data_IF_070629901432
#
_entry.id   IF_070629901432
#
_cell.length_a   1.000
_cell.length_b   1.000
_cell.length_c   1.000
_cell.angle_alpha   90.00
_cell.angle_beta   90.00
_cell.angle_gamma   90.00
#
_symmetry.space_group_name_H-M   'P 1'
#
loop_
_entity.id
_entity.type
_entity.pdbx_description
1 polymer ?
#
# COMPACT_ATOMS: atom_id res chain seq x y z
N UNK A 1 21.73 13.09 28.52
CA UNK A 1 21.44 13.11 27.21
C UNK A 1 20.10 12.79 27.25
N UNK A 2 19.29 13.62 26.33
CA UNK A 2 17.81 13.55 26.28
C UNK A 2 17.63 12.25 25.16
N UNK A 3 16.78 11.32 26.17
CA UNK A 3 16.27 9.92 25.19
C UNK A 3 15.58 10.00 23.76
N UNK A 4 15.48 9.29 22.75
CA UNK A 4 14.42 10.10 21.41
C UNK A 4 13.05 9.71 21.79
N UNK A 5 12.90 8.96 23.01
CA UNK A 5 11.60 9.55 23.63
C UNK A 5 10.94 10.92 23.97
N UNK A 6 11.97 11.13 24.39
CA UNK A 6 12.17 12.69 25.43
C UNK A 6 12.17 13.86 23.95
N UNK A 7 12.56 13.88 22.96
CA UNK A 7 12.96 14.14 21.78
C UNK A 7 11.38 14.65 21.21
N UNK A 8 10.89 12.67 21.00
CA UNK A 8 9.37 12.79 20.34
C UNK A 8 8.26 12.82 21.22
N UNK A 9 8.39 13.29 22.19
CA UNK A 9 7.32 13.76 23.37
C UNK A 9 6.79 15.12 23.25
N UNK A 10 8.49 15.70 23.46
CA UNK A 10 8.58 17.08 23.35
C UNK A 10 8.08 17.90 21.61
N UNK A 11 8.23 16.81 20.59
CA UNK A 11 7.91 17.55 19.37
C UNK A 11 6.32 17.43 18.86
N UNK A 12 5.96 16.62 19.41
CA UNK A 12 4.21 15.95 19.86
C UNK A 12 3.85 16.88 20.58
N UNK A 13 4.16 17.21 21.51
CA UNK A 13 3.38 18.76 22.42
C UNK A 13 3.53 19.95 21.42
N UNK A 14 4.64 20.56 21.21
CA UNK A 14 5.29 21.23 19.77
C UNK A 14 3.97 21.46 19.07
N UNK A 15 3.90 20.08 18.31
CA UNK A 15 3.07 20.47 17.12
C UNK A 15 1.55 20.03 17.52
N UNK A 16 1.27 19.59 18.67
CA UNK A 16 -0.20 19.64 19.73
C UNK A 16 -1.06 21.17 19.97
N UNK A 17 0.22 22.14 20.23
CA UNK A 17 0.12 23.16 20.72
C UNK A 17 -0.24 24.02 19.44
N UNK A 18 0.28 23.98 18.70
CA UNK A 18 0.11 24.48 16.91
C UNK A 18 -0.58 24.32 15.40
N UNK A 19 -0.78 23.05 15.91
CA UNK A 19 -1.89 22.06 14.99
C UNK A 19 -2.68 22.92 14.22
N UNK A 20 -3.35 24.12 14.48
CA UNK A 20 -4.20 24.37 13.69
C UNK A 20 -4.08 25.31 12.41
N UNK A 21 -2.79 25.94 12.88
CA UNK A 21 -2.55 27.55 12.51
C UNK A 21 -1.64 27.41 10.77
N UNK A 22 -0.93 26.33 10.93
CA UNK A 22 0.00 26.51 9.56
C UNK A 22 0.43 24.55 8.81
N UNK A 23 -0.04 24.71 7.61
CA UNK A 23 -0.17 23.45 6.64
C UNK A 23 0.90 23.23 6.24
N UNK A 24 2.45 24.28 6.45
CA UNK A 24 3.38 23.53 6.28
C UNK A 24 4.22 23.10 7.37
N UNK A 25 4.09 23.37 8.83
CA UNK A 25 4.41 22.79 9.76
C UNK A 25 3.65 21.26 9.72
N UNK A 26 2.41 21.25 9.50
CA UNK A 26 1.92 19.52 9.37
C UNK A 26 2.88 18.80 8.49
N UNK A 27 2.84 19.07 7.32
CA UNK A 27 3.34 18.69 5.97
C UNK A 27 5.48 18.48 6.73
N UNK A 28 6.23 19.61 6.78
CA UNK A 28 7.12 19.25 7.88
C UNK A 28 7.38 18.03 9.04
N UNK A 29 6.62 18.25 10.00
CA UNK A 29 5.98 17.49 10.84
C UNK A 29 5.89 16.12 10.47
N UNK A 30 4.85 16.09 9.02
CA UNK A 30 5.13 14.30 8.61
C UNK A 30 6.24 14.22 7.78
N UNK A 31 7.01 14.78 7.76
CA UNK A 31 8.38 14.75 6.96
C UNK A 31 9.83 13.83 8.01
N UNK A 32 9.58 15.06 9.16
CA UNK A 32 10.13 14.94 10.17
C UNK A 32 10.16 13.39 10.97
N UNK A 33 8.93 13.25 11.23
CA UNK A 33 8.46 12.02 11.90
C UNK A 33 8.66 10.71 11.12
N UNK A 34 8.43 10.99 9.42
CA UNK A 34 8.98 9.78 8.82
C UNK A 34 10.84 9.22 9.04
N UNK A 35 11.44 11.01 9.24
CA UNK A 35 12.57 10.66 9.16
C UNK A 35 12.94 9.82 10.89
N UNK A 36 12.40 10.69 11.46
CA UNK A 36 12.44 10.01 13.75
C UNK A 36 12.13 8.88 13.06
N UNK A 37 10.99 7.74 12.25
CA UNK A 37 10.74 6.61 12.69
C UNK A 37 11.93 6.12 11.91
N UNK A 38 12.58 6.68 10.74
CA UNK A 38 13.77 6.04 9.75
C UNK A 38 14.56 6.27 10.53
N UNK A 39 15.09 7.46 11.38
CA UNK A 39 16.22 7.33 12.27
C UNK A 39 16.25 6.11 13.73
N UNK A 40 15.13 6.15 13.89
CA UNK A 40 15.14 5.08 14.83
C UNK A 40 15.56 3.66 14.57
N UNK A 41 15.02 3.46 13.41
CA UNK A 41 15.30 2.47 12.53
C UNK A 41 16.95 2.66 12.08
N UNK A 42 17.95 3.63 11.96
CA UNK A 42 19.58 3.33 12.02
C UNK A 42 19.93 2.83 12.66
N UNK A 43 19.69 2.19 14.14
CA UNK A 43 20.52 1.66 14.63
C UNK A 43 20.52 0.03 14.74
N UNK A 44 19.76 -0.13 13.47
CA UNK A 44 19.62 -1.25 12.91
C UNK A 44 19.84 -1.43 11.21
N UNK A 45 20.70 -0.77 10.58
CA UNK A 45 20.83 -0.64 9.11
C UNK A 45 20.18 -2.13 8.10
N UNK A 46 20.09 -3.42 8.82
CA UNK A 46 20.09 -4.80 8.17
C UNK A 46 18.57 -5.04 8.99
N UNK A 47 17.46 -5.44 8.14
CA UNK A 47 16.62 -6.15 8.57
C UNK A 47 15.15 -5.67 8.89
N UNK A 48 14.33 -4.37 9.13
CA UNK A 48 12.91 -3.77 9.22
C UNK A 48 12.28 -4.93 8.00
N UNK A 49 11.74 -5.70 8.21
CA UNK A 49 10.54 -6.70 7.03
C UNK A 49 10.06 -5.37 6.49
N UNK A 50 9.76 -5.50 5.12
CA UNK A 50 8.64 -4.96 4.56
C UNK A 50 7.11 -5.32 4.99
N UNK A 51 6.23 -4.35 5.76
CA UNK A 51 4.79 -5.13 6.03
C UNK A 51 4.34 -4.65 4.67
N UNK A 52 2.54 -5.34 5.07
CA UNK A 52 2.18 -5.07 3.51
C UNK A 52 0.95 -3.74 4.06
N UNK A 53 1.28 -2.92 4.41
CA UNK A 53 0.79 -1.63 5.09
C UNK A 53 1.55 -0.88 4.36
N UNK A 54 3.28 -0.87 4.60
CA UNK A 54 4.45 -0.15 3.49
C UNK A 54 4.07 -0.65 1.95
N UNK A 55 3.36 -1.83 1.68
CA UNK A 55 3.78 -1.89 0.69
C UNK A 55 2.30 -1.20 0.05
N UNK A 56 1.17 -1.46 0.25
CA UNK A 56 -0.32 -0.94 0.04
C UNK A 56 0.50 0.65 -0.42
N UNK A 57 0.52 1.72 0.65
CA UNK A 57 1.38 2.83 0.53
C UNK A 57 1.67 3.12 -0.39
N UNK A 58 3.17 2.40 -0.71
CA UNK A 58 4.03 2.27 -1.87
C UNK A 58 3.38 2.35 -3.68
N UNK A 59 2.69 1.39 -3.80
CA UNK A 59 1.75 1.05 -4.41
C UNK A 59 0.90 1.85 -4.88
N UNK A 60 -0.03 2.01 -3.88
CA UNK A 60 -1.39 2.93 -4.48
C UNK A 60 -1.11 4.22 -5.36
N UNK A 61 0.35 4.61 -5.37
CA UNK A 61 0.56 5.84 -6.35
C UNK A 61 1.27 5.16 -7.65
N UNK A 62 1.02 3.94 -8.29
CA UNK A 62 2.20 3.24 -8.85
C UNK A 62 1.10 2.73 -9.96
N UNK A 63 1.71 2.76 -11.25
CA UNK A 63 0.62 1.77 -12.29
C UNK A 63 1.73 0.75 -13.45
N UNK A 64 1.22 -0.20 -13.25
CA UNK A 64 1.79 -1.10 -14.43
C UNK A 64 0.97 -1.64 -15.58
N UNK A 65 2.06 -2.10 -16.87
CA UNK A 65 1.05 -2.71 -17.89
C UNK A 65 0.67 -3.61 -17.96
N UNK A 66 0.93 -4.66 -16.92
CA UNK A 66 0.63 -6.21 -16.03
C UNK A 66 0.59 -6.22 -14.85
N UNK A 67 -1.02 -6.16 -14.34
CA UNK A 67 -1.71 -5.89 -13.29
C UNK A 67 -2.40 -7.66 -13.05
N UNK A 68 -2.21 -8.18 -13.92
CA UNK A 68 -2.22 -9.52 -13.34
C UNK A 68 -0.96 -10.12 -12.79
N UNK A 69 -0.02 -9.83 -12.85
CA UNK A 69 1.23 -10.65 -12.10
C UNK A 69 1.30 -9.70 -10.93
N UNK A 70 0.75 -8.57 -10.62
CA UNK A 70 1.49 -7.37 -9.57
C UNK A 70 1.11 -8.40 -8.00
N UNK A 71 0.40 -9.41 -7.79
CA UNK A 71 0.62 -10.43 -6.21
C UNK A 71 1.84 -11.21 -6.52
N UNK A 72 1.91 -11.76 -7.73
CA UNK A 72 3.56 -12.38 -7.62
C UNK A 72 4.98 -11.40 -7.62
N UNK A 73 4.48 -10.84 -8.48
CA UNK A 73 5.59 -9.16 -8.05
C UNK A 73 5.98 -9.14 -7.19
N UNK A 74 4.86 -8.63 -5.90
CA UNK A 74 5.19 -8.09 -4.83
C UNK A 74 5.52 -9.10 -3.66
N UNK A 75 5.21 -10.25 -3.65
CA UNK A 75 4.92 -11.17 -2.75
C UNK A 75 6.27 -11.45 -2.06
N UNK A 76 7.86 -11.73 -2.71
CA UNK A 76 9.02 -11.65 -2.71
C UNK A 76 9.27 -10.12 -1.53
N UNK A 77 8.75 -8.84 -1.75
CA UNK A 77 8.92 -7.93 -0.92
C UNK A 77 8.42 -8.28 0.59
N UNK A 78 7.37 -9.14 0.83
CA UNK A 78 6.78 -8.96 2.11
C UNK A 78 6.91 -10.15 2.88
N UNK A 79 8.04 -11.09 2.17
CA UNK A 79 8.65 -12.44 2.54
C UNK A 79 7.46 -13.73 2.30
N UNK A 80 6.87 -13.35 1.18
CA UNK A 80 5.66 -14.23 0.62
C UNK A 80 6.15 -15.70 -0.17
N UNK A 81 6.37 -16.85 -0.46
CA UNK A 81 6.42 -17.76 -1.12
C UNK A 81 5.49 -17.32 -2.17
N UNK A 82 6.43 -17.49 -3.48
CA UNK A 82 5.65 -17.20 -4.61
C UNK A 82 5.18 -18.50 -5.13
N UNK A 83 5.56 -19.34 -5.30
CA UNK A 83 4.99 -20.95 -5.32
C UNK A 83 3.61 -21.05 -5.31
N UNK A 84 2.76 -21.29 -4.28
CA UNK A 84 1.67 -21.61 -4.34
C UNK A 84 1.02 -20.24 -5.51
N UNK A 85 1.10 -19.12 -5.31
CA UNK A 85 0.91 -18.10 -6.25
C UNK A 85 0.44 -17.91 -7.80
N UNK A 86 1.83 -18.62 -8.27
CA UNK A 86 1.76 -19.20 -9.36
C UNK A 86 0.88 -20.46 -9.95
N UNK A 87 0.77 -21.02 -8.83
CA UNK A 87 0.03 -22.46 -9.30
C UNK A 87 -1.56 -21.96 -9.47
N UNK A 88 -1.99 -20.71 -9.33
CA UNK A 88 -3.21 -20.22 -9.39
C UNK A 88 -3.66 -19.46 -11.18
N UNK A 89 -4.54 -19.89 -11.45
CA UNK A 89 -4.69 -19.11 -12.81
C UNK A 89 -5.37 -17.79 -12.75
N UNK A 90 -6.33 -17.34 -11.74
CA UNK A 90 -7.24 -16.22 -11.34
C UNK A 90 -6.31 -15.23 -10.53
N UNK A 91 -6.55 -13.57 -11.34
CA UNK A 91 -5.43 -13.09 -10.30
C UNK A 91 -6.24 -12.37 -8.68
N UNK A 92 -7.83 -12.85 -8.92
CA UNK A 92 -8.75 -12.74 -7.73
C UNK A 92 -7.96 -14.12 -6.61
N UNK A 93 -7.64 -15.30 -7.24
CA UNK A 93 -7.36 -16.52 -6.31
C UNK A 93 -5.86 -16.30 -5.53
N UNK A 94 -5.02 -15.30 -6.58
CA UNK A 94 -3.43 -15.19 -6.34
C UNK A 94 -3.82 -14.40 -5.18
N UNK A 95 -4.88 -13.04 -5.41
CA UNK A 95 -4.84 -12.02 -4.03
C UNK A 95 -5.35 -12.51 -2.70
N UNK A 96 -6.33 -13.50 -2.96
CA UNK A 96 -7.03 -14.00 -1.68
C UNK A 96 -5.61 -15.28 -0.59
N UNK A 97 -4.58 -15.68 -1.65
CA UNK A 97 -3.60 -16.75 -1.34
C UNK A 97 -2.85 -15.91 -0.51
N UNK A 98 -2.42 -14.96 -1.23
CA UNK A 98 -1.47 -13.88 -0.96
C UNK A 98 -1.94 -13.40 0.93
N UNK A 99 -3.24 -12.52 0.57
CA UNK A 99 -3.22 -11.71 1.93
C UNK A 99 -3.98 -13.27 3.08
N UNK A 100 -3.96 -14.32 2.69
CA UNK A 100 -3.75 -15.31 3.89
C UNK A 100 -2.43 -15.78 4.59
N UNK A 101 -1.89 -15.68 3.43
CA UNK A 101 -0.15 -15.97 3.48
C UNK A 101 0.68 -15.13 4.33
N UNK A 102 0.05 -13.91 4.31
CA UNK A 102 0.43 -12.80 4.96
C UNK A 102 0.60 -12.52 6.71
N UNK A 103 -0.45 -13.54 6.74
CA UNK A 103 -0.86 -13.25 8.56
C UNK A 103 -1.17 -12.02 8.84
N UNK A 104 -0.65 -10.90 9.09
CA UNK A 104 -0.88 -9.74 9.52
C UNK A 104 -1.72 -8.85 8.77
N UNK A 105 -2.82 -8.28 8.72
CA UNK A 105 -3.48 -7.41 7.92
C UNK A 105 -3.45 -5.78 8.68
N UNK A 106 -3.02 -5.05 7.78
CA UNK A 106 -3.12 -3.61 8.72
C UNK A 106 -4.66 -2.67 8.35
N UNK A 107 -4.74 -2.16 9.13
CA UNK A 107 -6.02 -1.18 9.02
C UNK A 107 -6.55 -0.49 7.62
N UNK A 108 -5.29 -0.06 7.04
CA UNK A 108 -5.43 1.00 6.12
C UNK A 108 -5.69 -0.09 4.85
N UNK A 109 -5.62 -1.05 4.37
CA UNK A 109 -5.95 -1.72 3.85
C UNK A 109 -7.34 -2.36 3.82
N UNK A 110 -7.78 -2.47 4.73
CA UNK A 110 -9.36 -2.82 5.09
C UNK A 110 -10.49 -1.18 4.35
N UNK A 111 -9.60 -0.34 4.52
CA UNK A 111 -10.36 1.05 4.86
C UNK A 111 -9.99 1.55 3.53
N UNK A 112 -8.91 0.69 2.31
CA UNK A 112 -8.64 1.32 1.18
C UNK A 112 -9.97 1.90 0.66
N UNK A 113 -9.97 2.69 -0.46
CA UNK A 113 -10.97 3.03 -1.60
C UNK A 113 -10.89 2.25 -2.74
N UNK A 114 -9.94 1.99 -3.06
CA UNK A 114 -9.38 0.85 -3.97
C UNK A 114 -10.73 -0.09 -4.45
N UNK A 115 -10.74 -0.74 -5.25
CA UNK A 115 -11.93 -1.84 -6.34
C UNK A 115 -11.63 -2.88 -5.30
N UNK A 116 -12.83 -3.85 -4.82
CA UNK A 116 -12.43 -4.50 -3.61
C UNK A 116 -12.93 -6.50 -4.42
N UNK A 117 -11.97 -7.19 -3.94
CA UNK A 117 -12.61 -8.69 -4.50
C UNK A 117 -13.80 -8.90 -4.04
N UNK A 118 -14.33 -9.39 -5.41
CA UNK A 118 -15.84 -10.05 -5.00
C UNK A 118 -16.13 -11.68 -4.12
N UNK A 119 -14.92 -12.07 -4.08
CA UNK A 119 -15.62 -13.53 -3.42
C UNK A 119 -16.23 -13.57 -1.80
N UNK A 120 -16.45 -13.79 -1.38
CA UNK A 120 -17.24 -14.24 -0.20
C UNK A 120 -16.33 -14.86 0.60
N UNK A 121 -16.13 -13.20 1.75
CA UNK A 121 -15.21 -13.43 2.75
C UNK A 121 -13.78 -12.65 3.04
N UNK A 122 -13.89 -11.94 1.81
CA UNK A 122 -12.75 -10.84 1.60
C UNK A 122 -13.18 -9.86 0.49
N UNK A 123 -14.30 -9.52 0.38
CA UNK A 123 -15.18 -8.28 0.05
C UNK A 123 -14.74 -6.83 1.03
N UNK A 124 -13.74 -6.95 2.08
CA UNK A 124 -12.92 -5.77 2.59
C UNK A 124 -11.45 -6.37 1.99
N UNK A 125 -11.06 -6.69 1.26
CA UNK A 125 -9.56 -6.96 0.20
C UNK A 125 -9.32 -6.18 -0.83
N UNK A 126 -8.96 -5.56 -1.28
CA UNK A 126 -8.68 -5.05 -2.51
C UNK A 126 -8.27 -5.56 -3.59
N UNK A 127 -8.40 -5.31 -4.70
CA UNK A 127 -8.15 -6.40 -6.11
C UNK A 127 -6.89 -6.29 -6.27
N UNK A 128 -6.75 -5.16 -6.03
CA UNK A 128 -5.36 -4.47 -6.27
C UNK A 128 -4.31 -3.61 -5.00
N UNK A 129 -3.39 -3.78 -5.05
CA UNK A 129 -2.65 -2.34 -3.64
C UNK A 129 -2.52 -1.32 -5.23
N UNK A 130 -2.05 -1.08 -6.74
CA UNK A 130 -1.99 -0.14 -6.97
C UNK A 130 -3.50 0.48 -7.13
N UNK A 131 -3.19 2.35 -7.56
CA UNK A 131 -4.57 2.55 -8.07
C UNK A 131 -4.84 2.38 -9.41
N UNK A 132 -5.47 1.88 -10.32
CA UNK A 132 -6.20 1.91 -11.20
C UNK A 132 -6.56 3.47 -10.95
N UNK A 133 -6.14 4.80 -11.67
CA UNK A 133 -6.45 5.85 -11.29
C UNK A 133 -7.75 6.25 -11.01
N UNK A 134 -8.36 6.66 -9.78
CA UNK A 134 -9.27 7.19 -9.38
C UNK A 134 -9.46 8.07 -10.89
N UNK A 135 -10.80 7.96 -11.81
CA UNK A 135 -11.25 8.40 -12.80
C UNK A 135 -11.21 10.26 -12.49
N UNK A 136 -10.08 10.45 -13.49
CA UNK A 136 -9.78 12.12 -12.92
C UNK A 136 -10.80 12.59 -13.05
N UNK A 137 -11.48 13.36 -12.45
CA UNK A 137 -12.90 13.82 -12.17
C UNK A 137 -12.28 14.81 -13.66
N UNK A 138 -13.26 13.96 -14.67
CA UNK A 138 -13.44 14.40 -16.17
C UNK A 138 -14.44 15.50 -16.21
N UNK A 139 -13.77 16.90 -15.42
CA UNK A 139 -15.11 17.16 -16.48
C UNK A 139 -15.14 17.35 -17.65
N UNK A 140 -16.16 16.64 -18.37
CA UNK A 140 -16.65 16.52 -19.65
C UNK A 140 -16.10 15.48 -20.57
N UNK A 141 -16.29 14.38 -20.49
CA UNK A 141 -16.41 13.13 -21.64
C UNK A 141 -17.15 11.87 -20.87
N UNK A 142 -17.40 11.21 -21.81
CA UNK A 142 -18.14 9.62 -21.61
C UNK A 142 -17.08 8.49 -21.52
N UNK A 143 -16.47 8.08 -20.33
CA UNK A 143 -14.78 7.24 -20.43
C UNK A 143 -15.35 6.01 -20.64
N UNK A 144 -14.51 6.06 -22.02
CA UNK A 144 -14.69 4.49 -22.55
C UNK A 144 -13.56 3.66 -22.47
N UNK A 145 -14.00 2.88 -21.17
CA UNK A 145 -13.03 1.59 -20.47
C UNK A 145 -12.43 0.59 -22.08
N UNK A 146 -11.52 1.25 -22.32
CA UNK A 146 -11.07 0.13 -23.16
C UNK A 146 -10.57 -1.58 -23.13
N UNK A 147 -11.90 -2.07 -23.29
CA UNK A 147 -11.14 -3.48 -23.30
C UNK A 147 -10.52 -3.89 -23.80
N UNK A 148 -9.06 -3.64 -23.72
CA UNK A 148 -8.42 -3.71 -25.26
C UNK A 148 -6.81 -4.16 -24.45
N UNK A 149 -7.13 -5.41 -24.03
CA UNK A 149 -6.18 -6.18 -22.81
C UNK A 149 -6.14 -7.77 -22.68
N UNK A 150 -7.34 -8.27 -22.82
CA UNK A 150 -7.95 -9.72 -22.83
C UNK A 150 -8.02 -10.06 -23.87
N UNK A 151 -7.22 -10.32 -24.98
CA UNK A 151 -7.14 -11.39 -25.65
C UNK A 151 -5.85 -12.36 -26.14
N UNK A 152 -5.65 -13.41 -24.77
CA UNK A 152 -5.93 -14.45 -25.28
C UNK A 152 -5.29 -14.88 -27.12
N UNK A 153 -3.96 -15.17 -26.61
CA UNK A 153 -3.50 -16.44 -27.66
C UNK A 153 -4.25 -17.62 -27.79
N UNK A 154 -5.06 -17.78 -28.58
CA UNK A 154 -5.16 -19.14 -28.72
C UNK A 154 -4.64 -19.37 -30.70
N UNK A 155 -3.49 -20.40 -30.61
CA UNK A 155 -3.15 -20.91 -32.08
C UNK A 155 -4.39 -21.18 -32.26
#
# INVERSE_FOLDING_TARGET
>A
MATSMDIYLGLVKALNDHWHVNPILQVLASQFLKLIRYSEDTEGWISKKLDLGDLSRMLQRRRTSKLVDETAAVAGLVHVDVTPLLQKDSPEERMKIFLAMVHRIPSDIIISPLPKLHQAGFRWAPESFMSYGIPEIESNGPSVIRKEAFAVGTA
#
